data_IF_024973629751
#
_entry.id   IF_024973629751
#
_cell.length_a   1.000
_cell.length_b   1.000
_cell.length_c   1.000
_cell.angle_alpha   90.00
_cell.angle_beta   90.00
_cell.angle_gamma   90.00
#
_symmetry.space_group_name_H-M   'P 1'
#
loop_
_entity.id
_entity.type
_entity.pdbx_description
1 polymer ?
#
# COMPACT_ATOMS: atom_id res chain seq x y z
N UNK A 1 44.02 -6.85 30.64
CA UNK A 1 43.60 -7.66 30.03
C UNK A 1 42.64 -7.13 28.73
N UNK A 2 43.11 -7.16 27.76
CA UNK A 2 41.82 -6.19 26.37
C UNK A 2 41.07 -7.76 26.22
N UNK A 3 39.48 -7.38 26.07
CA UNK A 3 38.80 -8.57 25.40
C UNK A 3 38.68 -7.93 23.94
N UNK A 4 38.87 -8.36 23.15
CA UNK A 4 39.06 -8.53 21.73
C UNK A 4 37.78 -9.34 21.29
N UNK A 5 35.98 -8.34 21.11
CA UNK A 5 35.23 -8.93 20.37
C UNK A 5 35.13 -9.39 19.36
N UNK A 6 35.59 -10.51 18.88
CA UNK A 6 35.64 -10.90 17.22
C UNK A 6 34.10 -10.52 16.65
N UNK A 7 33.69 -9.98 15.67
CA UNK A 7 32.52 -9.99 15.19
C UNK A 7 32.53 -10.67 13.55
N UNK A 8 32.32 -11.75 14.16
CA UNK A 8 32.34 -12.86 12.95
C UNK A 8 30.27 -12.19 12.24
N UNK A 9 31.43 -12.22 10.62
CA UNK A 9 30.30 -11.67 9.81
C UNK A 9 29.03 -12.54 9.42
N UNK A 10 27.66 -12.19 10.28
CA UNK A 10 26.52 -13.09 10.03
C UNK A 10 26.31 -13.32 8.14
N UNK A 11 26.42 -14.24 8.24
CA UNK A 11 25.88 -14.93 6.61
C UNK A 11 24.59 -14.81 6.33
N UNK A 12 24.19 -14.34 5.67
CA UNK A 12 22.47 -13.89 5.33
C UNK A 12 21.73 -15.18 4.86
N UNK A 13 22.40 -16.45 4.37
CA UNK A 13 22.48 -17.19 4.44
C UNK A 13 21.47 -18.46 5.41
N UNK A 14 21.66 -18.12 6.50
CA UNK A 14 21.63 -18.87 7.64
C UNK A 14 20.31 -19.12 8.44
N UNK A 15 19.33 -17.92 8.05
CA UNK A 15 18.24 -17.22 8.90
C UNK A 15 16.65 -17.87 8.53
N UNK A 16 16.85 -18.15 7.17
CA UNK A 16 15.50 -18.16 6.77
C UNK A 16 15.04 -19.72 6.53
N UNK A 17 14.04 -20.49 7.17
CA UNK A 17 13.05 -21.70 6.78
C UNK A 17 12.63 -21.59 5.37
N UNK A 18 12.07 -22.29 5.14
CA UNK A 18 11.55 -22.89 4.16
C UNK A 18 9.57 -22.31 4.71
N UNK A 19 9.50 -22.83 5.90
CA UNK A 19 8.28 -21.69 6.30
C UNK A 19 8.24 -20.82 6.47
N UNK A 20 9.12 -19.77 6.70
CA UNK A 20 8.45 -18.58 6.53
C UNK A 20 8.57 -17.68 5.04
N UNK A 21 8.45 -18.71 3.92
CA UNK A 21 8.18 -18.51 2.67
C UNK A 21 6.82 -18.79 2.67
N UNK A 22 6.11 -19.63 3.03
CA UNK A 22 4.74 -20.09 3.03
C UNK A 22 3.72 -18.92 4.01
N UNK A 23 4.35 -17.88 4.28
CA UNK A 23 3.87 -17.37 5.67
C UNK A 23 3.32 -15.70 5.10
N UNK A 24 4.37 -15.37 4.12
CA UNK A 24 4.15 -13.85 3.53
C UNK A 24 3.02 -13.32 2.73
N UNK A 25 2.16 -12.48 3.31
CA UNK A 25 1.09 -12.20 2.72
C UNK A 25 1.34 -11.11 1.78
N UNK A 26 1.15 -11.34 0.86
CA UNK A 26 1.43 -10.84 -0.41
C UNK A 26 0.78 -10.73 -1.95
N UNK A 27 0.01 -9.72 -2.53
CA UNK A 27 -0.43 -9.82 -3.66
C UNK A 27 -0.13 -8.08 -4.73
N UNK A 28 -1.21 -8.01 -5.39
CA UNK A 28 -1.07 -7.22 -6.11
C UNK A 28 -2.44 -5.91 -6.16
N UNK A 29 -2.08 -5.49 -6.65
CA UNK A 29 -3.78 -4.24 -7.30
C UNK A 29 -4.57 -4.99 -8.65
N UNK A 30 -5.34 -4.99 -8.17
CA UNK A 30 -5.99 -5.81 -9.19
C UNK A 30 -7.79 -5.03 -9.27
N UNK A 31 -8.55 -5.84 -10.51
CA UNK A 31 -9.79 -5.37 -11.44
C UNK A 31 -11.06 -4.91 -10.61
N UNK A 32 -11.60 -3.88 -10.30
CA UNK A 32 -12.26 -4.74 -10.40
C UNK A 32 -13.73 -4.54 -10.85
N UNK A 33 -14.11 -5.14 -11.97
CA UNK A 33 -15.07 -5.42 -13.50
C UNK A 33 -16.23 -5.62 -12.69
N UNK A 34 -16.76 -6.70 -14.08
CA UNK A 34 -18.35 -7.12 -13.73
C UNK A 34 -18.85 -7.83 -12.17
N UNK A 35 -17.24 -9.05 -12.32
CA UNK A 35 -17.43 -9.72 -11.21
C UNK A 35 -17.55 -9.46 -9.70
N UNK A 36 -17.21 -7.56 -9.89
CA UNK A 36 -16.49 -6.89 -8.31
C UNK A 36 -15.11 -7.42 -7.58
N UNK A 37 -16.00 -8.20 -6.20
CA UNK A 37 -14.61 -8.46 -5.37
C UNK A 37 -14.65 -10.02 -5.63
N UNK A 38 -15.59 -10.73 -6.38
CA UNK A 38 -15.27 -12.43 -7.04
C UNK A 38 -13.82 -12.21 -8.21
N UNK A 39 -14.36 -10.93 -8.94
CA UNK A 39 -13.63 -11.11 -9.94
C UNK A 39 -11.88 -10.32 -9.69
N UNK A 40 -11.99 -9.90 -8.22
CA UNK A 40 -10.36 -9.36 -7.80
C UNK A 40 -9.66 -10.72 -7.04
N UNK A 41 -10.91 -11.79 -6.77
CA UNK A 41 -9.78 -12.84 -5.88
C UNK A 41 -9.58 -13.88 -6.89
N UNK A 42 -10.12 -13.97 -7.47
CA UNK A 42 -9.81 -14.72 -9.01
C UNK A 42 -8.68 -14.23 -9.42
N UNK A 43 -8.04 -12.99 -9.81
CA UNK A 43 -7.39 -12.59 -10.77
C UNK A 43 -6.31 -12.57 -9.90
N UNK A 44 -6.63 -12.51 -8.21
CA UNK A 44 -5.29 -12.44 -6.99
C UNK A 44 -4.75 -13.91 -7.21
N UNK A 45 -5.54 -14.96 -7.25
CA UNK A 45 -5.50 -16.54 -7.14
C UNK A 45 -4.17 -16.22 -8.79
N UNK A 46 -4.63 -16.38 -9.51
CA UNK A 46 -4.11 -16.46 -10.91
C UNK A 46 -2.71 -15.71 -11.09
N UNK A 47 -1.99 -14.95 -10.13
CA UNK A 47 -1.05 -14.37 -9.51
C UNK A 47 -0.47 -15.26 -8.81
N UNK A 48 -0.83 -16.09 -7.64
CA UNK A 48 -0.66 -16.65 -6.52
C UNK A 48 -0.44 -15.96 -5.57
N UNK A 49 -1.01 -14.86 -5.93
CA UNK A 49 -1.21 -13.87 -4.37
C UNK A 49 -2.19 -14.58 -3.24
N UNK A 50 -1.76 -14.16 -2.03
CA UNK A 50 -2.68 -14.94 -1.19
C UNK A 50 -3.32 -12.96 -0.46
N UNK A 51 -3.36 -12.07 -1.27
CA UNK A 51 -4.20 -10.90 -0.97
C UNK A 51 -4.15 -10.17 -1.96
N UNK A 52 -4.79 -8.74 -2.17
CA UNK A 52 -4.77 -8.05 -3.17
C UNK A 52 -5.46 -6.38 -2.86
N UNK A 53 -5.37 -5.87 -3.42
CA UNK A 53 -5.86 -4.39 -3.51
C UNK A 53 -6.88 -3.94 -4.36
N UNK A 54 -7.42 -3.08 -4.47
CA UNK A 54 -8.34 -2.85 -5.46
C UNK A 54 -9.52 -1.32 -5.46
N UNK A 55 -9.53 -1.08 -5.98
CA UNK A 55 -10.51 0.28 -6.59
C UNK A 55 -11.98 -0.47 -6.28
N UNK A 56 -12.69 0.76 -5.99
CA UNK A 56 -14.12 0.09 -5.91
C UNK A 56 -15.22 0.34 -7.14
N UNK A 57 -14.44 0.67 -7.84
CA UNK A 57 -14.43 1.62 -9.82
C UNK A 57 -13.67 2.41 -9.90
N UNK A 58 -13.79 2.88 -11.00
CA UNK A 58 -12.45 3.60 -11.88
C UNK A 58 -11.96 5.06 -10.70
N UNK A 59 -11.21 4.88 -10.55
CA UNK A 59 -10.12 5.66 -9.65
C UNK A 59 -10.19 7.25 -10.16
N UNK A 60 -10.33 7.48 -11.36
CA UNK A 60 -10.37 8.58 -11.92
C UNK A 60 -11.83 8.93 -11.79
N UNK A 61 -13.11 8.94 -11.38
CA UNK A 61 -14.11 9.14 -11.66
C UNK A 61 -15.12 8.66 -10.57
N UNK A 62 -16.09 9.20 -9.97
CA UNK A 62 -17.19 9.03 -9.44
C UNK A 62 -18.05 7.71 -9.52
N UNK A 63 -18.15 7.54 -10.58
CA UNK A 63 -19.62 6.34 -11.06
C UNK A 63 -19.24 5.02 -10.29
N UNK A 64 -19.93 4.67 -9.63
CA UNK A 64 -20.24 3.64 -8.62
C UNK A 64 -21.44 2.34 -8.44
N UNK A 65 -20.82 1.30 -9.33
CA UNK A 65 -22.08 0.23 -9.19
C UNK A 65 -22.72 0.13 -8.01
N UNK A 66 -23.88 -0.48 -7.87
CA UNK A 66 -23.83 -1.36 -6.42
C UNK A 66 -23.59 -2.37 -6.43
N UNK A 67 -23.04 -2.73 -4.84
CA UNK A 67 -22.11 -3.72 -4.61
C UNK A 67 -23.35 -4.78 -4.36
N UNK A 68 -23.16 -6.55 -5.48
CA UNK A 68 -23.88 -7.52 -4.96
C UNK A 68 -23.25 -7.99 -4.35
N UNK A 69 -24.55 -8.67 -3.02
CA UNK A 69 -24.18 -9.29 -2.35
C UNK A 69 -24.00 -10.62 -2.58
N UNK A 70 -24.58 -11.38 -3.60
CA UNK A 70 -24.34 -12.60 -4.12
C UNK A 70 -22.85 -12.76 -4.40
N UNK A 71 -22.23 -11.95 -5.29
CA UNK A 71 -20.84 -12.08 -5.39
C UNK A 71 -19.93 -11.72 -4.31
N UNK A 72 -20.25 -10.60 -3.74
CA UNK A 72 -19.82 -10.64 -2.67
C UNK A 72 -19.56 -11.76 -1.39
N UNK A 73 -20.52 -12.66 -1.49
CA UNK A 73 -20.86 -14.16 -0.46
C UNK A 73 -19.73 -15.41 -1.24
N UNK A 74 -19.87 -15.37 -2.69
CA UNK A 74 -19.21 -16.09 -3.20
C UNK A 74 -17.59 -15.48 -3.25
N UNK A 75 -17.17 -14.33 -3.52
CA UNK A 75 -16.01 -14.38 -3.08
C UNK A 75 -15.42 -14.45 -2.13
N UNK A 76 -16.27 -14.41 -0.57
CA UNK A 76 -15.66 -14.58 0.57
C UNK A 76 -15.31 -16.19 0.45
N UNK A 77 -16.20 -16.76 0.06
CA UNK A 77 -16.27 -18.40 -0.34
C UNK A 77 -14.81 -19.08 -1.24
N UNK A 78 -14.88 -18.28 -2.30
CA UNK A 78 -13.53 -18.30 -3.28
C UNK A 78 -12.48 -18.02 -2.66
N UNK A 79 -12.40 -16.88 -1.73
CA UNK A 79 -11.14 -16.38 -0.97
C UNK A 79 -10.60 -17.81 -0.06
N UNK A 80 -11.77 -17.59 0.80
CA UNK A 80 -11.34 -18.89 1.88
C UNK A 80 -11.14 -20.47 1.21
N UNK A 81 -11.34 -21.02 0.41
CA UNK A 81 -10.95 -22.04 -0.61
C UNK A 81 -9.56 -21.72 -1.07
N UNK A 82 -8.95 -20.63 -1.02
CA UNK A 82 -7.82 -20.25 -2.25
C UNK A 82 -6.83 -19.94 -1.03
N UNK A 83 -6.89 -19.93 0.27
CA UNK A 83 -5.70 -19.30 1.47
C UNK A 83 -5.84 -17.25 1.40
N UNK A 84 -6.70 -16.53 0.55
CA UNK A 84 -7.20 -15.66 1.07
C UNK A 84 -7.95 -15.23 2.72
N UNK A 85 -7.23 -14.19 3.33
CA UNK A 85 -7.63 -14.06 4.15
C UNK A 85 -8.42 -12.48 3.91
N UNK A 86 -9.76 -11.89 4.28
CA UNK A 86 -10.47 -10.67 3.96
C UNK A 86 -9.78 -10.00 4.92
N UNK A 87 -9.39 -10.23 5.76
CA UNK A 87 -8.72 -9.30 6.63
C UNK A 87 -7.38 -8.54 6.36
N UNK A 88 -7.04 -9.52 5.35
CA UNK A 88 -5.28 -8.50 4.52
C UNK A 88 -5.61 -8.10 3.50
N UNK A 89 -7.21 -7.83 3.01
CA UNK A 89 -7.29 -7.36 1.71
C UNK A 89 -7.58 -5.87 1.54
N UNK A 90 -7.23 -5.36 0.57
CA UNK A 90 -7.19 -3.65 0.80
C UNK A 90 -7.86 -3.11 0.14
N UNK A 91 -8.69 -1.86 0.29
CA UNK A 91 -9.06 -0.92 -0.64
C UNK A 91 -8.29 0.00 -0.84
N UNK A 92 -8.46 0.64 -2.04
CA UNK A 92 -7.54 2.10 -2.29
C UNK A 92 -8.68 3.18 -2.83
N UNK A 93 -8.73 4.13 -2.03
CA UNK A 93 -9.49 5.25 -2.43
C UNK A 93 -9.18 6.13 -3.56
N UNK A 94 -10.00 6.48 -4.47
CA UNK A 94 -10.00 7.35 -5.54
C UNK A 94 -9.15 8.61 -5.26
N UNK A 95 -7.78 8.42 -6.47
CA UNK A 95 -7.14 9.71 -6.50
C UNK A 95 -7.47 10.85 -6.59
N UNK A 96 -8.48 11.10 -6.83
CA UNK A 96 -9.40 12.58 -6.94
C UNK A 96 -9.82 12.78 -6.02
N UNK A 97 -9.84 12.53 -4.91
CA UNK A 97 -9.87 12.59 -3.02
C UNK A 97 -8.74 13.78 -2.78
N UNK A 98 -8.76 15.15 -2.55
CA UNK A 98 -8.01 15.72 -1.64
C UNK A 98 -8.23 16.30 -0.49
N UNK A 99 -7.99 15.61 0.65
CA UNK A 99 -8.92 16.02 1.96
C UNK A 99 -8.15 17.20 2.21
N UNK A 100 -6.82 17.90 1.78
CA UNK A 100 -5.82 18.72 2.64
C UNK A 100 -6.52 19.78 2.23
N UNK A 101 -7.03 20.19 1.07
CA UNK A 101 -7.62 21.43 0.49
C UNK A 101 -8.98 22.27 0.53
N UNK A 102 -9.50 22.85 1.51
CA UNK A 102 -10.64 23.28 1.89
C UNK A 102 -10.57 24.69 1.65
N UNK A 103 -9.42 25.48 1.23
CA UNK A 103 -10.59 26.27 0.45
C UNK A 103 -11.26 26.38 -0.70
N UNK A 104 -10.99 25.34 -1.58
CA UNK A 104 -11.84 25.31 -2.33
C UNK A 104 -13.52 24.30 -1.47
N UNK A 105 -14.08 25.08 -0.33
CA UNK A 105 -15.21 24.22 0.12
C UNK A 105 -15.52 23.25 0.01
N UNK A 106 -16.60 23.26 -1.72
CA UNK A 106 -17.09 22.38 -2.53
C UNK A 106 -16.47 21.35 -3.06
N UNK A 107 -15.06 21.39 -3.33
CA UNK A 107 -14.11 19.99 -3.54
C UNK A 107 -14.12 18.94 -1.64
N UNK A 108 -13.73 19.84 -1.23
CA UNK A 108 -13.32 19.62 0.35
C UNK A 108 -14.50 18.58 0.86
N UNK A 109 -15.64 19.01 0.54
CA UNK A 109 -16.84 18.79 1.04
C UNK A 109 -17.27 17.44 0.14
N UNK A 110 -16.93 17.55 -0.93
CA UNK A 110 -16.89 16.39 -1.87
C UNK A 110 -15.98 15.22 -1.97
N UNK A 111 -14.84 15.99 -1.27
CA UNK A 111 -13.81 14.27 -1.10
C UNK A 111 -14.04 13.79 0.24
N UNK A 112 -14.73 14.15 1.58
CA UNK A 112 -15.29 13.97 2.27
C UNK A 112 -16.52 13.17 2.20
N UNK A 113 -17.36 13.46 1.16
CA UNK A 113 -18.51 12.41 0.89
C UNK A 113 -18.29 11.34 0.22
N UNK A 114 -17.46 11.38 -0.55
CA UNK A 114 -17.01 10.63 -1.41
C UNK A 114 -16.07 9.78 -1.09
N UNK A 115 -15.32 9.42 0.29
CA UNK A 115 -14.49 9.02 1.02
C UNK A 115 -14.98 8.30 1.79
N UNK A 116 -16.13 8.99 2.42
CA UNK A 116 -17.45 7.97 3.19
C UNK A 116 -18.17 6.94 2.78
N UNK A 117 -18.52 7.08 1.37
CA UNK A 117 -19.02 6.56 0.48
C UNK A 117 -18.51 4.96 0.30
N UNK A 118 -17.07 5.28 0.11
CA UNK A 118 -15.86 4.33 0.10
C UNK A 118 -15.93 3.55 0.64
N UNK A 119 -15.87 3.98 1.58
CA UNK A 119 -15.84 2.88 3.88
C UNK A 119 -16.92 2.15 3.21
N UNK A 120 -18.26 3.03 3.13
CA UNK A 120 -19.08 2.25 3.25
C UNK A 120 -19.56 0.92 2.15
N UNK A 121 -19.15 1.65 1.31
CA UNK A 121 -19.14 0.18 0.28
C UNK A 121 -17.98 -1.09 0.43
N UNK A 122 -16.91 -0.64 1.14
CA UNK A 122 -16.13 -1.77 1.59
C UNK A 122 -16.64 -2.31 2.57
N UNK A 123 -17.01 -1.62 3.88
CA UNK A 123 -18.12 -2.17 4.95
C UNK A 123 -19.17 -3.22 4.75
N UNK A 124 -19.93 -3.13 3.55
CA UNK A 124 -21.05 -3.71 3.16
C UNK A 124 -19.91 -4.94 2.49
N UNK A 125 -18.99 -5.20 1.46
CA UNK A 125 -18.05 -6.36 1.59
C UNK A 125 -17.50 -6.96 2.05
N UNK A 126 -17.54 -6.62 3.67
CA UNK A 126 -16.39 -6.63 4.68
C UNK A 126 -14.88 -6.29 4.93
N UNK A 127 -14.69 -6.02 3.99
CA UNK A 127 -12.42 -5.15 3.37
C UNK A 127 -12.92 -4.29 4.65
N UNK A 128 -11.90 -4.50 5.30
CA UNK A 128 -11.32 -3.44 7.01
C UNK A 128 -10.39 -2.69 6.80
N UNK A 129 -9.69 -2.33 5.21
CA UNK A 129 -8.91 -1.19 5.01
C UNK A 129 -9.17 -0.76 4.00
N UNK A 130 -8.93 0.79 3.81
CA UNK A 130 -8.56 1.59 2.73
C UNK A 130 -7.67 2.79 2.72
N UNK A 131 -6.90 2.50 2.03
CA UNK A 131 -5.65 3.32 2.04
C UNK A 131 -6.14 4.49 1.09
N UNK A 132 -5.80 5.85 1.70
CA UNK A 132 -6.11 7.27 1.15
C UNK A 132 -4.60 7.97 1.28
N UNK A 133 -4.49 8.68 -0.39
CA UNK A 133 -3.36 10.16 -0.04
C UNK A 133 -3.94 11.00 0.65
N UNK A 134 -3.49 11.47 1.64
CA UNK A 134 -3.49 12.34 2.50
C UNK A 134 -4.14 13.59 2.08
N UNK A 135 -3.40 13.86 0.80
CA UNK A 135 -3.92 15.24 -0.42
C UNK A 135 -3.12 15.76 -0.73
N UNK A 136 -2.83 17.19 -1.31
CA UNK A 136 -2.50 18.09 -2.18
C UNK A 136 -2.60 19.43 -1.55
N UNK A 137 -1.52 20.05 -0.78
CA UNK A 137 -1.75 21.42 -0.25
C UNK A 137 -2.30 22.80 -0.99
N UNK A 138 -1.74 22.31 -2.31
CA UNK A 138 -1.69 23.49 -3.22
C UNK A 138 -0.96 24.56 -3.25
N UNK A 139 -1.82 25.51 -2.69
CA UNK A 139 -1.40 27.34 -2.41
C UNK A 139 -1.51 27.44 -0.91
N UNK A 140 -2.26 26.64 0.14
CA UNK A 140 -2.25 27.04 1.31
C UNK A 140 -1.54 26.74 1.77
N UNK A 141 -1.05 27.01 3.42
CA UNK A 141 -0.03 26.75 4.21
C UNK A 141 0.10 25.26 4.73
N UNK A 142 0.68 24.92 4.56
CA UNK A 142 1.45 23.46 5.49
C UNK A 142 0.89 22.89 6.60
N UNK A 143 0.47 23.48 7.30
CA UNK A 143 -0.01 23.25 8.64
C UNK A 143 -1.49 23.21 8.43
N UNK A 144 -1.94 24.19 7.80
CA UNK A 144 -3.60 24.13 7.87
C UNK A 144 -3.46 22.91 6.67
N UNK A 145 -3.21 22.47 5.79
CA UNK A 145 -3.88 21.19 4.78
C UNK A 145 -3.41 20.16 5.67
N UNK A 146 -2.42 20.01 6.65
CA UNK A 146 -2.60 19.03 7.60
C UNK A 146 -3.83 18.73 8.70
N UNK A 147 -4.10 20.43 9.14
CA UNK A 147 -5.32 20.39 9.58
C UNK A 147 -6.53 19.73 9.23
N UNK A 148 -6.72 20.31 7.85
CA UNK A 148 -7.98 19.83 7.15
C UNK A 148 -7.75 18.59 6.77
N UNK A 149 -6.80 17.92 6.72
CA UNK A 149 -6.63 16.20 6.34
C UNK A 149 -7.01 15.72 7.40
N UNK A 150 -6.63 16.08 9.27
CA UNK A 150 -7.49 15.55 10.06
C UNK A 150 -8.86 16.51 10.59
N UNK A 151 -9.24 17.11 10.08
CA UNK A 151 -10.62 17.26 10.39
C UNK A 151 -11.62 16.88 9.23
N UNK A 152 -11.08 16.34 8.16
CA UNK A 152 -11.55 16.12 7.34
C UNK A 152 -11.88 13.95 7.58
N UNK A 153 -11.15 13.73 8.37
CA UNK A 153 -10.78 12.36 8.50
C UNK A 153 -11.96 12.09 10.24
N UNK A 154 -11.59 13.20 10.58
CA UNK A 154 -13.15 13.56 11.72
C UNK A 154 -14.25 13.19 11.84
N UNK A 155 -14.41 14.12 10.30
CA UNK A 155 -15.88 14.26 9.74
C UNK A 155 -16.12 13.24 9.25
N UNK A 156 -15.22 11.97 9.02
CA UNK A 156 -15.69 10.72 7.95
C UNK A 156 -16.06 9.45 8.52
N UNK A 157 -15.35 9.76 9.75
CA UNK A 157 -15.20 8.46 10.80
C UNK A 157 -16.12 8.97 11.97
N UNK A 158 -17.09 7.60 12.77
CA UNK A 158 -17.22 7.48 13.94
C UNK A 158 -17.23 6.27 14.42
N UNK A 159 -17.68 5.96 15.71
CA UNK A 159 -17.42 4.79 16.50
C UNK A 159 -17.99 3.57 15.68
N UNK A 160 -19.23 3.71 14.80
CA UNK A 160 -19.80 2.26 14.03
C UNK A 160 -19.01 2.18 12.80
N UNK A 161 -17.76 3.15 12.47
CA UNK A 161 -17.38 2.95 11.00
C UNK A 161 -16.22 1.74 11.08
N UNK A 162 -16.14 0.94 10.14
CA UNK A 162 -15.96 -0.72 10.64
C UNK A 162 -14.33 -0.94 10.15
N UNK A 163 -14.04 -0.23 8.93
CA UNK A 163 -13.01 0.23 7.45
C UNK A 163 -11.91 0.89 8.90
N UNK A 164 -11.16 0.94 8.90
CA UNK A 164 -9.77 1.99 8.64
C UNK A 164 -9.01 2.74 7.89
N UNK A 165 -8.62 3.56 8.29
CA UNK A 165 -8.04 5.01 7.01
C UNK A 165 -6.59 4.48 6.95
N UNK A 166 -6.05 3.86 6.30
CA UNK A 166 -4.19 4.16 5.92
C UNK A 166 -3.99 5.41 5.19
N UNK A 167 -3.16 6.23 5.97
CA UNK A 167 -2.88 7.09 5.59
C UNK A 167 -1.47 6.57 4.64
N UNK A 168 -1.48 7.14 3.65
CA UNK A 168 -0.33 6.74 2.81
C UNK A 168 1.28 8.12 2.77
N UNK A 169 2.22 7.20 3.05
CA UNK A 169 3.12 7.63 2.96
C UNK A 169 3.65 8.51 1.45
N UNK A 170 3.57 10.07 1.27
CA UNK A 170 3.43 10.22 -0.10
C UNK A 170 5.15 10.88 -0.83
N UNK A 171 5.26 10.30 -2.04
CA UNK A 171 6.73 10.92 -2.78
C UNK A 171 7.06 12.27 -2.23
N UNK A 172 5.96 13.48 -2.11
CA UNK A 172 6.05 14.77 -2.10
C UNK A 172 6.33 15.43 -3.91
N UNK A 173 5.69 14.74 -4.41
CA UNK A 173 4.76 15.27 -5.65
C UNK A 173 4.54 16.47 -6.10
N UNK A 174 4.78 17.17 -6.59
CA UNK A 174 3.91 18.88 -5.97
C UNK A 174 4.19 19.42 -4.64
N UNK A 175 2.61 19.26 -4.39
CA UNK A 175 2.58 19.91 -3.02
C UNK A 175 1.66 18.54 -1.90
N UNK A 176 2.06 17.82 -2.21
CA UNK A 176 1.57 16.61 -1.42
C UNK A 176 1.69 16.44 0.46
N UNK A 177 1.00 16.25 0.75
CA UNK A 177 1.11 16.35 2.51
C UNK A 177 1.36 14.53 2.95
N UNK A 178 1.85 14.29 3.70
CA UNK A 178 2.68 13.18 4.04
C UNK A 178 3.71 12.67 4.04
N UNK A 179 4.51 13.27 3.73
CA UNK A 179 6.07 13.94 2.82
C UNK A 179 7.00 12.54 4.03
N UNK A 180 6.60 12.59 5.37
CA UNK A 180 7.30 12.51 6.26
C UNK A 180 7.05 11.90 7.18
N UNK A 181 7.86 10.96 8.06
CA UNK A 181 7.29 10.48 9.62
C UNK A 181 6.20 12.05 10.14
N UNK A 182 7.09 13.16 10.29
CA UNK A 182 5.89 14.12 11.49
C UNK A 182 5.22 15.10 10.68
N UNK A 183 4.75 14.60 9.43
CA UNK A 183 3.46 14.95 9.08
C UNK A 183 2.37 14.33 8.67
N UNK A 184 2.82 12.88 9.04
CA UNK A 184 1.86 11.40 9.28
C UNK A 184 1.54 11.60 10.65
N UNK A 185 2.52 11.65 11.51
CA UNK A 185 2.28 11.85 13.18
C UNK A 185 1.26 13.06 13.27
N UNK A 186 1.98 14.77 12.98
CA UNK A 186 0.60 15.57 13.26
C UNK A 186 -0.63 15.82 12.77
N UNK A 187 -0.70 14.53 11.10
CA UNK A 187 -2.32 14.16 11.14
C UNK A 187 -3.05 13.32 11.99
N UNK A 188 -1.97 12.68 12.62
CA UNK A 188 -2.56 11.36 13.62
C UNK A 188 -2.78 11.56 15.00
N UNK A 189 -1.94 12.81 15.52
CA UNK A 189 -2.25 13.47 16.50
C UNK A 189 -3.29 14.13 16.79
N UNK A 190 -4.00 14.75 15.44
CA UNK A 190 -5.57 15.42 15.32
C UNK A 190 -6.47 14.58 15.42
N UNK A 191 -6.30 13.65 15.18
CA UNK A 191 -7.65 12.33 15.14
C UNK A 191 -8.24 11.96 16.40
N UNK A 192 -9.15 11.82 16.56
CA UNK A 192 -9.81 11.78 17.69
C UNK A 192 -10.07 10.54 17.89
N UNK A 193 -10.32 9.89 17.05
CA UNK A 193 -10.95 7.93 17.19
C UNK A 193 -9.38 7.22 16.16
N UNK A 194 -8.38 7.32 17.42
CA UNK A 194 -6.81 7.07 16.58
C UNK A 194 -6.58 5.37 15.83
N UNK A 195 -7.62 4.64 16.84
CA UNK A 195 -8.08 3.51 16.43
C UNK A 195 -8.81 2.99 15.11
N UNK A 196 -9.26 4.29 14.72
CA UNK A 196 -9.57 3.97 12.68
C UNK A 196 -8.57 4.60 11.84
N UNK A 197 -7.46 4.43 12.51
CA UNK A 197 -6.44 5.08 11.26
C UNK A 197 -5.22 4.43 11.56
N UNK A 198 -4.46 4.25 10.51
CA UNK A 198 -3.25 3.41 10.33
C UNK A 198 -2.72 4.10 9.33
N UNK A 199 -1.56 3.56 8.96
CA UNK A 199 -0.56 3.83 7.89
C UNK A 199 0.00 2.67 7.01
N UNK A 200 0.18 3.10 5.17
CA UNK A 200 0.44 2.44 4.41
C UNK A 200 1.68 3.07 4.37
N UNK A 201 2.68 2.52 4.14
CA UNK A 201 4.08 2.61 3.76
C UNK A 201 4.13 2.46 1.75
N UNK A 202 4.70 3.36 1.47
CA UNK A 202 4.82 2.67 0.09
C UNK A 202 6.44 2.90 -0.61
N UNK A 203 7.47 1.79 -0.20
CA UNK A 203 8.55 2.19 -0.96
C UNK A 203 9.01 3.19 -2.15
N UNK A 204 8.45 3.24 -3.05
CA UNK A 204 8.60 4.09 -4.03
C UNK A 204 8.85 5.46 -3.20
N UNK A 205 7.31 5.69 -2.63
CA UNK A 205 7.36 7.23 -2.18
C UNK A 205 8.39 7.69 -1.78
N UNK A 206 8.48 6.59 -0.33
CA UNK A 206 9.62 6.91 0.11
C UNK A 206 10.77 7.41 -0.10
N UNK A 207 11.61 6.93 -1.36
CA UNK A 207 12.33 6.66 -2.32
C UNK A 207 12.38 8.14 -2.87
N UNK A 208 11.43 8.61 -3.12
CA UNK A 208 11.13 9.64 -4.21
C UNK A 208 11.15 10.70 -2.67
N UNK A 209 10.62 10.61 -1.61
CA UNK A 209 10.74 11.52 -0.93
C UNK A 209 11.70 12.07 -0.05
N UNK A 210 12.99 10.87 -0.19
CA UNK A 210 14.54 10.92 0.11
C UNK A 210 14.72 10.28 0.93
N UNK A 211 14.14 8.95 1.59
CA UNK A 211 14.21 7.94 2.16
C UNK A 211 15.58 6.95 1.85
N UNK A 212 16.53 6.44 1.73
CA UNK A 212 17.37 5.97 1.62
C UNK A 212 16.82 4.22 1.71
N UNK A 213 16.26 3.56 1.02
CA UNK A 213 15.47 2.19 0.93
C UNK A 213 16.69 1.10 1.40
N UNK A 214 17.94 1.47 1.67
CA UNK A 214 19.34 0.67 2.00
C UNK A 214 19.21 0.51 3.12
N UNK A 215 18.76 1.53 3.68
CA UNK A 215 18.72 1.67 5.16
C UNK A 215 17.64 1.09 5.48
N UNK A 216 16.29 1.14 4.95
CA UNK A 216 14.96 0.97 5.81
C UNK A 216 14.62 0.85 7.55
N UNK A 217 15.55 -0.09 7.92
CA UNK A 217 15.69 -0.41 9.58
C UNK A 217 15.53 0.66 10.15
N UNK A 218 16.70 1.63 9.38
CA UNK A 218 16.64 2.93 10.44
C UNK A 218 15.09 3.52 10.44
N UNK A 219 14.80 3.61 9.10
CA UNK A 219 13.55 4.49 9.29
C UNK A 219 12.74 3.74 9.82
N UNK A 220 12.18 2.52 9.80
CA UNK A 220 11.80 2.07 10.59
C UNK A 220 11.79 2.06 12.16
N UNK A 221 12.98 2.48 12.79
CA UNK A 221 13.07 2.17 13.86
C UNK A 221 12.57 4.19 14.14
N UNK A 222 12.70 5.04 13.39
CA UNK A 222 12.95 6.60 13.88
C UNK A 222 10.89 6.50 13.72
N UNK A 223 10.36 6.08 12.56
CA UNK A 223 8.67 5.42 12.51
C UNK A 223 8.34 4.66 14.05
N UNK A 224 8.94 3.54 14.38
CA UNK A 224 8.37 3.03 15.54
C UNK A 224 8.70 4.11 17.13
N UNK A 225 9.41 4.72 16.80
CA UNK A 225 10.05 5.46 18.29
C UNK A 225 8.95 6.85 18.01
N UNK A 226 8.17 7.55 16.62
CA UNK A 226 8.19 8.08 16.65
C UNK A 226 5.86 8.00 16.15
N UNK A 227 5.70 7.20 15.87
CA UNK A 227 4.27 6.76 15.59
C UNK A 227 4.00 5.39 16.19
N UNK A 228 5.04 4.40 16.23
CA UNK A 228 4.68 3.00 16.77
C UNK A 228 4.73 2.69 15.36
N UNK A 229 4.94 1.07 15.37
CA UNK A 229 5.45 0.17 14.31
C UNK A 229 4.29 -1.04 13.94
N UNK A 230 3.03 -0.79 14.78
CA UNK A 230 2.08 -1.03 15.08
C UNK A 230 1.03 -0.48 14.22
N UNK A 231 1.33 0.54 13.70
CA UNK A 231 0.30 1.77 13.04
C UNK A 231 0.21 1.49 11.74
N UNK A 232 1.31 0.51 10.92
CA UNK A 232 1.52 0.16 9.80
C UNK A 232 0.81 -0.72 9.92
N UNK A 233 -0.45 -0.97 8.42
CA UNK A 233 -1.03 -2.39 8.15
C UNK A 233 -1.03 -2.41 6.77
N UNK A 234 -0.27 -1.53 5.79
CA UNK A 234 0.35 -1.98 4.33
C UNK A 234 1.63 -1.42 4.02
N UNK A 235 1.77 -2.16 3.43
CA UNK A 235 2.90 -1.85 2.21
C UNK A 235 3.13 -2.02 1.40
N UNK A 236 3.04 -0.84 0.24
CA UNK A 236 3.10 -1.26 -1.29
C UNK A 236 4.57 -0.96 -1.29
N UNK A 237 4.49 -2.39 -1.80
CA UNK A 237 5.76 -2.54 -1.98
C UNK A 237 6.64 -2.73 -3.76
N UNK A 238 6.82 -1.46 -4.10
CA UNK A 238 6.95 -1.08 -5.51
C UNK A 238 8.35 -0.57 -6.02
N UNK A 239 9.38 -0.54 -6.83
CA UNK A 239 10.97 0.19 -6.87
C UNK A 239 10.01 1.43 -7.59
N UNK A 240 11.35 2.34 -7.80
CA UNK A 240 11.39 3.69 -8.30
C UNK A 240 12.41 3.60 -9.69
N UNK A 241 11.43 4.50 -10.82
CA UNK A 241 12.23 4.53 -12.00
C UNK A 241 13.46 6.09 -11.10
N UNK A 242 12.85 6.50 -9.99
CA UNK A 242 13.68 8.07 -10.14
C UNK A 242 14.54 7.66 -9.24
N UNK A 243 15.97 8.46 -9.02
CA UNK A 243 16.97 8.73 -7.95
C UNK A 243 15.74 9.39 -6.76
N UNK A 244 16.39 8.59 -5.25
CA UNK A 244 16.30 9.38 -4.03
C UNK A 244 15.90 10.82 -4.51
N UNK A 245 15.04 10.83 -3.48
CA UNK A 245 14.94 12.37 -3.51
C UNK A 245 14.22 13.05 -4.64
N UNK A 246 13.70 12.57 -5.66
CA UNK A 246 13.17 13.00 -7.23
C UNK A 246 11.88 13.81 -6.96
N UNK A 247 11.03 13.39 -5.94
CA UNK A 247 9.87 13.68 -6.04
C UNK A 247 9.11 13.54 -6.89
N UNK A 248 9.08 12.37 -7.79
CA UNK A 248 7.90 12.29 -8.84
C UNK A 248 6.83 11.56 -9.09
N UNK A 249 7.08 9.70 -8.39
CA UNK A 249 6.30 9.32 -7.86
C UNK A 249 5.73 8.77 -9.34
N UNK A 250 6.95 7.30 -9.46
CA UNK A 250 7.04 6.48 -10.87
C UNK A 250 7.19 5.38 -10.24
N UNK A 251 6.36 4.47 -10.44
CA UNK A 251 6.72 2.79 -9.47
C UNK A 251 7.75 2.39 -11.23
N UNK A 252 8.67 0.85 -11.14
CA UNK A 252 9.33 0.35 -11.68
C UNK A 252 8.74 -0.85 -11.09
N UNK A 253 9.24 -2.08 -11.91
CA UNK A 253 8.82 -3.32 -11.90
C UNK A 253 10.08 -3.60 -10.84
N UNK A 254 9.37 -4.88 -9.62
CA UNK A 254 10.67 -5.34 -8.97
C UNK A 254 11.87 -5.35 -9.12
N UNK A 255 12.95 -4.58 -8.76
CA UNK A 255 14.43 -5.00 -9.23
C UNK A 255 14.64 -4.15 -10.45
N UNK A 256 14.05 -3.71 -11.36
CA UNK A 256 13.91 -2.86 -12.17
C UNK A 256 14.90 -1.90 -11.74
N UNK A 257 14.19 -1.30 -11.20
CA UNK A 257 14.32 0.37 -10.60
C UNK A 257 15.59 0.47 -9.86
N UNK A 258 15.86 2.13 -9.29
CA UNK A 258 16.89 2.65 -8.39
C UNK A 258 16.64 1.78 -7.27
N UNK A 259 15.93 1.69 -6.37
CA UNK A 259 16.07 0.92 -5.27
C UNK A 259 16.78 -0.53 -4.88
N UNK A 260 16.21 -1.07 -6.67
CA UNK A 260 16.55 -2.26 -6.87
C UNK A 260 16.45 -3.71 -5.46
N UNK A 261 16.46 -4.99 -6.02
CA UNK A 261 15.97 -5.97 -5.73
C UNK A 261 16.07 -6.50 -4.60
N UNK A 262 17.31 -6.33 -4.34
CA UNK A 262 17.80 -6.89 -2.89
C UNK A 262 17.67 -5.92 -1.67
N UNK A 263 17.12 -4.39 -1.57
CA UNK A 263 16.87 -3.81 -0.59
C UNK A 263 14.86 -4.27 -0.52
N UNK A 264 14.29 -4.37 -1.80
CA UNK A 264 12.84 -4.77 -1.82
C UNK A 264 12.65 -5.79 -1.05
N UNK A 265 13.55 -6.91 -1.36
CA UNK A 265 13.37 -8.68 -0.54
C UNK A 265 13.73 -8.32 1.11
N UNK A 266 14.98 -7.32 1.08
CA UNK A 266 15.18 -7.21 2.75
C UNK A 266 13.90 -6.65 3.53
N UNK A 267 13.00 -5.26 2.75
CA UNK A 267 11.86 -5.10 3.28
C UNK A 267 10.70 -5.86 3.45
N UNK A 268 10.78 -6.89 2.22
CA UNK A 268 9.47 -7.84 2.00
C UNK A 268 9.54 -8.81 3.35
N UNK A 269 10.88 -8.92 3.98
CA UNK A 269 10.81 -10.47 4.78
C UNK A 269 11.93 -9.69 6.40
N UNK A 270 11.22 -8.35 6.58
CA UNK A 270 11.05 -7.74 7.98
C UNK A 270 10.54 -8.70 9.03
N UNK A 271 10.78 -9.38 10.02
CA UNK A 271 10.72 -10.40 10.51
C UNK A 271 9.02 -9.20 11.43
N UNK A 272 9.23 -8.09 11.70
CA UNK A 272 8.68 -7.07 12.34
C UNK A 272 7.47 -6.96 11.82
N UNK A 273 7.02 -6.85 10.60
CA UNK A 273 6.56 -6.62 9.15
C UNK A 273 5.96 -7.97 8.91
N UNK A 274 5.92 -8.69 9.11
CA UNK A 274 5.90 -10.52 8.03
C UNK A 274 4.25 -10.66 7.93
N UNK A 275 3.42 -10.13 9.22
CA UNK A 275 2.22 -10.28 9.26
C UNK A 275 1.32 -8.75 8.67
N UNK A 276 2.17 -7.46 7.91
CA UNK A 276 1.23 -6.72 7.17
C UNK A 276 1.62 -6.92 5.88
N UNK A 277 0.69 -6.58 5.09
CA UNK A 277 0.37 -7.55 3.61
C UNK A 277 0.95 -6.36 2.67
N UNK A 278 1.96 -7.00 1.60
CA UNK A 278 2.67 -6.32 0.98
C UNK A 278 1.97 -6.39 -0.49
N UNK A 279 1.79 -4.99 -1.20
CA UNK A 279 0.66 -5.18 -2.37
C UNK A 279 1.85 -4.19 -3.63
N UNK A 280 1.83 -4.76 -4.76
CA UNK A 280 2.45 -4.31 -5.67
C UNK A 280 1.54 -3.79 -6.53
N UNK A 281 1.97 -2.20 -6.92
CA UNK A 281 1.57 -1.53 -7.83
C UNK A 281 2.52 -1.03 -8.96
N UNK A 282 3.04 -2.00 -9.44
CA UNK A 282 4.44 -2.08 -10.64
C UNK A 282 3.77 -1.77 -11.59
N UNK A 283 4.51 -1.02 -12.79
CA UNK A 283 3.65 -0.92 -14.31
C UNK A 283 2.99 -1.78 -15.24
N UNK A 284 2.51 -2.21 -16.07
CA UNK A 284 1.90 -3.16 -16.76
C UNK A 284 2.96 -3.33 -17.74
N UNK A 285 3.65 -4.41 -18.22
CA UNK A 285 4.49 -4.56 -19.55
C UNK A 285 3.58 -4.52 -20.87
N UNK A 286 4.21 -3.63 -21.28
CA UNK A 286 3.19 -3.46 -22.75
C UNK A 286 1.51 -4.27 -23.09
N UNK A 287 0.79 -3.61 -21.29
CA UNK A 287 -0.50 -3.74 -21.40
C UNK A 287 -0.57 -5.01 -20.17
N UNK A 288 -0.01 -5.95 -20.22
CA UNK A 288 0.24 -6.75 -19.58
C UNK A 288 0.60 -7.11 -17.76
N UNK A 289 0.11 -7.18 -17.28
CA UNK A 289 0.38 -7.18 -15.62
C UNK A 289 1.51 -8.51 -15.16
N UNK A 290 2.63 -7.81 -14.72
CA UNK A 290 3.82 -8.66 -14.31
C UNK A 290 3.46 -9.34 -13.08
N UNK A 291 1.83 -9.24 -12.61
CA UNK A 291 2.45 -9.08 -10.50
C UNK A 291 2.51 -11.04 -10.41
N UNK A 292 2.14 -12.05 -11.54
CA UNK A 292 2.48 -13.14 -11.06
C UNK A 292 3.77 -13.28 -10.91
N UNK A 293 4.33 -12.82 -12.37
CA UNK A 293 6.32 -12.93 -11.77
C UNK A 293 7.02 -12.51 -11.10
N UNK A 294 6.51 -11.23 -10.60
CA UNK A 294 7.32 -10.38 -9.47
C UNK A 294 6.80 -11.00 -8.10
N UNK A 295 5.74 -12.07 -8.28
CA UNK A 295 5.09 -11.96 -6.91
C UNK A 295 6.22 -13.20 -6.33
N UNK A 296 6.55 -14.08 -7.62
CA UNK A 296 7.50 -15.49 -7.58
C UNK A 296 8.89 -15.03 -7.42
N UNK A 297 9.34 -14.39 -7.85
CA UNK A 297 10.73 -13.39 -7.90
C UNK A 297 10.42 -13.37 -6.15
N UNK A 298 10.17 -12.62 -5.56
CA UNK A 298 9.93 -12.36 -4.27
C UNK A 298 9.48 -13.32 -3.58
N UNK A 299 8.80 -14.37 -3.73
CA UNK A 299 8.90 -15.39 -2.69
C UNK A 299 10.02 -16.34 -2.47
N UNK A 300 10.64 -16.46 -4.05
CA UNK A 300 11.64 -16.92 -4.06
C UNK A 300 13.08 -16.36 -3.89
N UNK A 301 13.01 -15.58 -3.68
CA UNK A 301 14.29 -14.43 -3.27
C UNK A 301 15.06 -14.71 -4.62
N UNK A 302 14.41 -14.72 -5.98
CA UNK A 302 15.46 -14.54 -7.06
C UNK A 302 15.09 -13.94 -8.39
N UNK A 303 15.86 -13.01 -8.69
CA UNK A 303 15.67 -11.57 -9.34
C UNK A 303 15.36 -12.57 -10.96
N UNK A 304 14.71 -12.12 -11.40
CA UNK A 304 14.19 -12.05 -13.04
C UNK A 304 14.75 -11.39 -13.80
N UNK A 305 15.76 -11.60 -14.56
CA UNK A 305 16.21 -10.47 -16.00
C UNK A 305 16.24 -10.32 -17.13
N UNK A 306 14.67 -11.50 -17.14
CA UNK A 306 14.02 -11.47 -18.38
C UNK A 306 12.51 -11.71 -18.06
N UNK A 307 12.17 -10.86 -17.23
CA UNK A 307 11.13 -10.65 -17.03
C UNK A 307 9.60 -10.19 -18.20
N UNK A 308 10.41 -9.13 -19.05
CA UNK A 308 9.76 -8.65 -20.16
C UNK A 308 9.33 -9.64 -20.76
N UNK A 309 10.14 -10.38 -21.32
CA UNK A 309 10.38 -11.64 -22.23
C UNK A 309 9.14 -13.01 -21.51
N UNK A 310 9.21 -13.05 -20.38
CA UNK A 310 8.10 -13.97 -20.00
C UNK A 310 6.85 -13.71 -19.32
N UNK A 311 6.39 -12.23 -19.06
CA UNK A 311 5.35 -11.59 -19.04
C UNK A 311 4.84 -12.11 -20.67
N UNK A 312 5.54 -11.05 -21.62
CA UNK A 312 4.73 -11.02 -23.01
C UNK A 312 4.71 -12.78 -23.52
N UNK A 313 5.72 -13.72 -23.34
CA UNK A 313 5.19 -14.94 -23.94
C UNK A 313 4.03 -15.84 -23.05
N UNK A 314 4.14 -15.14 -21.43
CA UNK A 314 3.22 -15.58 -21.07
C UNK A 314 1.31 -15.03 -21.62
N UNK A 315 1.27 -14.08 -22.16
CA UNK A 315 0.24 -13.63 -22.26
C UNK A 315 -0.66 -13.13 -23.90
N UNK A 316 0.68 -13.76 -24.64
CA UNK A 316 0.63 -14.59 -26.42
C UNK A 316 -0.32 -15.42 -26.13
N UNK A 317 -0.83 -16.52 -25.26
CA UNK A 317 -1.30 -17.58 -25.49
C UNK A 317 -2.52 -17.44 -25.46
#
# INVERSE_FOLDING_TARGET
MAYQYQFTPFSIHDIISKKEVDNMIIGSHVNFGTEQLLGCAKQAVSYGANTFMFYTGAPQNTIRKKIDENLTLEAKKYMNENGIDINNVICHAPYIINLANRENEMSWNFSCAFLKQEIARISEMGVNFIVVHPGNSLKINRDVAIDNIASAINLIIDENTKPMILLETMAGKGTECGINILEIKSILDKIVLKSKVGVCIDTCHLNDSGVDISKFLDYLKEFDNVIGITNIKCIHLNDSKNEIGARKDRHENIGYGTIGFDNLIKVSYLDKLKDVPKILETPYIKENPPYKFEIEMIKNKTFNNHLEEDVLKFYQK
#
